data_IF_838716420025
#
_entry.id   IF_838716420025
#
_cell.length_a   1.000
_cell.length_b   1.000
_cell.length_c   1.000
_cell.angle_alpha   90.00
_cell.angle_beta   90.00
_cell.angle_gamma   90.00
#
_symmetry.space_group_name_H-M   'P 1'
#
loop_
_entity.id
_entity.type
_entity.pdbx_description
1 polymer ?
#
# COMPACT_ATOMS: atom_id res chain seq x y z
N UNK A 1 8.45 -12.20 14.01
CA UNK A 1 8.46 -12.21 12.80
C UNK A 1 9.14 -11.14 12.85
N UNK A 2 9.56 -10.80 11.25
CA UNK A 2 10.25 -9.20 10.73
C UNK A 2 8.97 -8.36 10.62
N UNK A 3 8.99 -7.00 11.20
CA UNK A 3 7.98 -5.93 11.06
C UNK A 3 8.55 -5.26 9.73
N UNK A 4 7.95 -5.77 8.69
CA UNK A 4 7.47 -4.63 7.27
C UNK A 4 6.49 -3.59 7.17
N UNK A 5 7.19 -2.18 7.11
CA UNK A 5 6.32 -1.53 7.09
C UNK A 5 6.74 -0.09 5.44
N UNK A 6 6.61 -0.51 4.89
CA UNK A 6 7.40 0.71 3.35
C UNK A 6 6.60 1.58 3.17
N UNK A 7 5.97 2.58 4.08
CA UNK A 7 4.91 3.60 3.67
C UNK A 7 5.60 4.49 5.21
N UNK A 8 5.82 5.83 4.46
CA UNK A 8 5.89 6.70 5.17
C UNK A 8 4.59 7.71 5.72
N UNK A 9 4.94 8.97 6.74
CA UNK A 9 3.76 9.13 7.03
C UNK A 9 3.14 10.26 6.60
N UNK A 10 3.52 10.18 5.32
CA UNK A 10 2.16 11.01 4.24
C UNK A 10 1.39 9.58 3.70
N UNK A 11 1.40 8.69 3.66
CA UNK A 11 0.52 7.05 3.41
C UNK A 11 1.00 7.08 1.49
N UNK A 12 2.19 7.43 1.45
CA UNK A 12 2.81 7.19 0.21
C UNK A 12 4.15 6.26 0.41
N UNK A 13 4.42 5.14 -0.53
CA UNK A 13 5.49 4.22 -0.41
C UNK A 13 6.98 4.88 -0.20
N UNK A 14 7.68 4.13 0.57
CA UNK A 14 9.13 4.83 0.22
C UNK A 14 9.99 3.76 -0.41
N UNK A 15 11.49 4.46 -0.04
CA UNK A 15 12.68 3.88 -0.63
C UNK A 15 13.05 2.24 -0.15
N UNK A 16 11.74 1.80 1.12
CA UNK A 16 11.82 0.52 1.90
C UNK A 16 12.14 -0.61 0.96
N UNK A 17 10.73 0.18 -0.31
CA UNK A 17 10.28 -1.02 -1.65
C UNK A 17 11.56 -1.79 -1.89
N UNK A 18 12.50 -0.47 -2.55
CA UNK A 18 13.72 -0.76 -2.93
C UNK A 18 14.71 -1.49 -2.26
N UNK A 19 14.85 -1.05 -0.64
CA UNK A 19 16.16 -1.79 0.28
C UNK A 19 15.98 -3.44 0.62
N UNK A 20 14.38 -3.82 0.46
CA UNK A 20 14.09 -4.78 0.97
C UNK A 20 13.50 -5.57 -0.42
N UNK A 21 13.54 -4.95 -1.71
CA UNK A 21 13.34 -5.94 -2.67
C UNK A 21 11.81 -6.46 -2.66
N UNK A 22 10.79 -4.93 -2.40
CA UNK A 22 9.92 -6.34 -1.79
C UNK A 22 8.87 -6.43 -3.68
N UNK A 23 9.23 -5.54 -4.75
CA UNK A 23 8.74 -4.76 -5.82
C UNK A 23 9.71 -5.25 -7.07
N UNK A 24 9.38 -6.15 -7.97
CA UNK A 24 9.91 -6.13 -9.01
C UNK A 24 10.68 -4.58 -9.95
N UNK A 25 12.40 -4.55 -10.21
CA UNK A 25 12.96 -3.26 -10.26
C UNK A 25 12.62 -2.33 -11.14
N UNK A 26 11.76 -2.91 -12.25
CA UNK A 26 11.15 -1.79 -13.01
C UNK A 26 10.02 -1.16 -12.99
N UNK A 27 9.09 -1.72 -11.55
CA UNK A 27 8.20 -1.23 -11.08
C UNK A 27 8.38 0.01 -10.22
N UNK A 28 9.20 -0.26 -9.43
CA UNK A 28 9.89 0.31 -8.13
C UNK A 28 9.82 2.21 -8.34
N UNK A 29 9.85 2.59 -9.44
CA UNK A 29 10.08 3.90 -9.64
C UNK A 29 8.17 4.25 -9.65
N UNK A 30 7.58 3.47 -9.97
CA UNK A 30 6.47 3.73 -10.17
C UNK A 30 5.56 3.82 -8.86
N UNK A 31 5.93 2.97 -8.13
CA UNK A 31 4.96 2.52 -6.72
C UNK A 31 5.78 3.83 -5.93
N UNK A 32 7.13 4.11 -5.85
CA UNK A 32 7.81 5.61 -4.68
C UNK A 32 7.11 6.30 -4.81
N UNK A 33 6.65 6.71 -3.91
CA UNK A 33 5.93 8.38 -3.65
C UNK A 33 4.20 7.92 -4.34
N UNK A 34 4.15 6.33 -4.25
CA UNK A 34 2.53 6.71 -4.65
C UNK A 34 1.58 6.19 -3.58
N UNK A 35 0.28 7.07 -3.43
CA UNK A 35 -0.24 6.81 -2.25
C UNK A 35 -0.95 5.61 -2.33
N UNK A 36 -0.98 4.67 -0.99
CA UNK A 36 -1.40 3.69 -0.86
C UNK A 36 -2.68 3.06 -1.50
N UNK A 37 -4.05 4.19 -1.54
CA UNK A 37 -5.34 3.78 -2.21
C UNK A 37 -4.89 3.37 -4.03
N UNK A 38 -4.32 4.31 -4.34
CA UNK A 38 -4.22 4.27 -6.13
C UNK A 38 -3.02 3.07 -6.54
N UNK A 39 -2.49 2.79 -4.86
CA UNK A 39 -1.49 1.64 -5.76
C UNK A 39 -2.65 0.14 -5.32
N UNK A 40 -3.49 0.23 -5.19
CA UNK A 40 -4.65 -0.98 -4.76
C UNK A 40 -4.68 -1.51 -6.51
N UNK A 41 -4.99 -0.67 -7.15
CA UNK A 41 -5.34 -1.15 -8.99
C UNK A 41 -4.22 -1.56 -9.24
N UNK A 42 -3.52 -0.94 -8.94
CA UNK A 42 -1.77 -1.44 -9.57
C UNK A 42 -1.75 -2.41 -9.23
N UNK A 43 -1.38 -3.13 -8.14
CA UNK A 43 -1.04 -4.10 -7.40
C UNK A 43 -2.27 -5.40 -8.05
N UNK A 44 -3.44 -5.05 -7.98
CA UNK A 44 -4.28 -5.97 -8.52
C UNK A 44 -4.19 -6.10 -9.83
N UNK A 45 -3.13 -5.53 -11.15
CA UNK A 45 -2.84 -5.65 -12.24
C UNK A 45 -1.76 -6.50 -12.54
N UNK A 46 -0.57 -6.31 -11.60
CA UNK A 46 0.23 -6.68 -11.37
C UNK A 46 0.39 -8.27 -11.05
N UNK A 47 -0.51 -8.26 -9.90
CA UNK A 47 -0.83 -10.42 -10.14
C UNK A 47 -1.15 -10.83 -10.96
N UNK A 48 -1.97 -9.98 -12.40
CA UNK A 48 -2.51 -11.28 -13.68
C UNK A 48 -3.17 -12.24 -13.58
N UNK A 49 -2.50 -13.07 -13.29
CA UNK A 49 -3.23 -14.54 -14.01
C UNK A 49 -2.80 -15.02 -12.63
N UNK A 50 -1.84 -14.74 -11.37
CA UNK A 50 -1.92 -15.03 -10.22
C UNK A 50 -3.19 -14.68 -9.28
N UNK A 51 -4.22 -13.75 -9.34
CA UNK A 51 -4.81 -13.39 -8.78
C UNK A 51 -6.11 -14.15 -9.05
N UNK A 52 -6.69 -14.67 -8.11
CA UNK A 52 -7.76 -15.91 -8.19
C UNK A 52 -8.89 -14.97 -8.00
N UNK A 53 -9.18 -13.87 -7.28
CA UNK A 53 -10.64 -13.66 -7.02
C UNK A 53 -10.45 -12.05 -6.66
N UNK A 54 -11.01 -11.28 -6.94
CA UNK A 54 -11.25 -9.91 -6.27
C UNK A 54 -12.70 -9.06 -6.87
N UNK A 55 -13.30 -8.66 -5.88
CA UNK A 55 -14.41 -8.62 -5.69
C UNK A 55 -14.49 -6.84 -4.71
N UNK A 56 -15.46 -5.85 -4.48
CA UNK A 56 -15.80 -4.97 -4.07
C UNK A 56 -17.26 -4.95 -2.56
N UNK A 57 -16.23 -4.95 -1.46
CA UNK A 57 -17.53 -5.13 -0.65
C UNK A 57 -17.92 -4.01 0.48
N UNK A 58 -18.92 -3.96 1.20
CA UNK A 58 -18.90 -2.77 1.97
C UNK A 58 -18.49 -3.41 3.31
N UNK A 59 -17.99 -2.33 4.30
CA UNK A 59 -17.92 -2.99 6.02
C UNK A 59 -17.81 -1.31 6.49
N UNK A 60 -17.45 -1.80 7.76
CA UNK A 60 -17.13 -0.22 8.17
C UNK A 60 -15.23 0.01 8.53
N UNK A 61 -15.03 0.78 8.36
CA UNK A 61 -13.29 1.46 8.02
C UNK A 61 -13.48 2.29 9.08
N UNK A 62 -12.26 2.51 9.72
CA UNK A 62 -11.91 3.86 10.76
C UNK A 62 -11.51 4.78 9.87
N UNK A 63 -12.01 5.90 10.49
CA UNK A 63 -11.70 7.50 9.84
C UNK A 63 -11.43 7.86 10.82
N UNK A 64 -10.37 9.17 10.26
CA UNK A 64 -9.97 10.23 11.17
C UNK A 64 -10.80 11.12 11.85
N UNK A 65 -11.25 11.21 13.07
CA UNK A 65 -12.28 11.69 14.10
C UNK A 65 -12.63 13.56 13.60
N UNK A 66 -11.34 14.37 13.16
CA UNK A 66 -11.62 15.35 13.07
C UNK A 66 -11.63 15.61 11.01
N UNK A 67 -10.95 14.93 10.32
CA UNK A 67 -10.62 15.23 9.52
C UNK A 67 -11.67 14.75 7.97
N UNK A 68 -12.15 12.90 8.34
CA UNK A 68 -12.85 12.26 7.90
C UNK A 68 -11.78 11.82 6.90
N UNK A 69 -10.91 11.71 7.01
CA UNK A 69 -10.19 10.72 5.96
C UNK A 69 -9.92 9.50 6.60
N UNK A 70 -9.61 8.54 5.61
CA UNK A 70 -9.52 6.91 6.26
C UNK A 70 -8.14 6.96 6.80
N UNK A 71 -7.96 6.28 7.66
CA UNK A 71 -6.82 6.01 8.85
C UNK A 71 -6.58 4.70 8.37
N UNK A 72 -4.92 4.67 8.76
CA UNK A 72 -4.54 3.32 8.18
C UNK A 72 -3.48 2.37 9.65
N UNK A 73 -3.35 1.30 9.34
CA UNK A 73 -2.39 1.31 10.60
C UNK A 73 -0.05 1.15 10.24
N UNK A 74 0.25 1.64 11.25
CA UNK A 74 1.28 1.70 10.55
C UNK A 74 1.94 0.85 11.78
N UNK A 75 3.57 0.50 11.31
CA UNK A 75 4.41 0.49 12.41
C UNK A 75 5.32 1.13 12.85
N UNK A 76 5.17 1.83 13.80
CA UNK A 76 6.44 2.89 13.94
C UNK A 76 7.11 2.71 15.36
N UNK A 77 8.47 3.15 15.12
CA UNK A 77 9.17 3.01 16.39
C UNK A 77 8.67 3.43 17.87
#
# INVERSE_FOLDING_TARGET
IEVLMPVDDSGCYDETLRAKRLLPSHLLEEFIGLHIFKANEKILELLGEKLLHSSKFIHSYPFCWRTHKPVIYRATE
#
